data_IF_379515129800
#
_entry.id   IF_379515129800
#
_cell.length_a   1.000
_cell.length_b   1.000
_cell.length_c   1.000
_cell.angle_alpha   90.00
_cell.angle_beta   90.00
_cell.angle_gamma   90.00
#
_symmetry.space_group_name_H-M   'P 1'
#
loop_
_entity.id
_entity.type
_entity.pdbx_description
1 polymer ?
#
# COMPACT_ATOMS: atom_id res chain seq x y z
N UNK A 1 -28.92 5.87 1.27
CA UNK A 1 -28.01 4.71 1.50
C UNK A 1 -26.72 4.47 0.99
N UNK A 2 -25.96 4.34 1.81
CA UNK A 2 -24.34 3.96 1.14
C UNK A 2 -25.01 2.46 0.27
N UNK A 3 -24.07 3.29 -0.75
CA UNK A 3 -23.91 1.52 -2.12
C UNK A 3 -22.60 1.31 -2.29
N UNK A 4 -21.74 1.41 -1.34
CA UNK A 4 -20.39 0.66 -1.55
C UNK A 4 -19.16 1.72 -1.09
N UNK A 5 -18.00 1.07 -1.28
CA UNK A 5 -16.82 1.56 -0.87
C UNK A 5 -16.20 2.39 -2.73
N UNK A 6 -15.92 3.48 -2.16
CA UNK A 6 -15.17 4.39 -3.50
C UNK A 6 -14.32 4.67 -3.82
N UNK A 7 -13.76 4.66 -2.36
CA UNK A 7 -12.29 4.60 -2.45
C UNK A 7 -11.46 4.55 -1.28
N UNK A 8 -10.32 4.62 -0.74
CA UNK A 8 -9.26 4.69 0.33
C UNK A 8 -8.53 5.17 -0.54
N UNK A 9 -8.58 6.87 0.52
CA UNK A 9 -7.32 7.50 0.20
C UNK A 9 -5.82 7.70 1.40
N UNK A 10 -5.07 7.65 0.80
CA UNK A 10 -3.73 7.60 1.14
C UNK A 10 -2.39 8.84 0.68
N UNK A 11 -2.12 9.48 2.05
CA UNK A 11 -1.37 10.34 1.79
C UNK A 11 0.04 9.94 1.85
N UNK A 12 1.15 10.57 0.40
CA UNK A 12 1.88 10.07 0.07
C UNK A 12 3.14 11.15 0.06
N UNK A 13 4.21 11.06 0.36
CA UNK A 13 5.32 11.99 0.69
C UNK A 13 5.97 12.56 -1.13
N UNK A 14 6.24 11.56 -1.68
CA UNK A 14 6.78 11.37 -3.14
C UNK A 14 6.16 10.59 -4.28
N UNK A 15 6.43 11.06 -5.64
CA UNK A 15 6.12 10.40 -6.68
C UNK A 15 6.60 8.99 -6.96
N UNK A 16 7.50 8.60 -6.29
CA UNK A 16 8.90 7.07 -6.25
C UNK A 16 7.21 6.14 -5.54
N UNK A 17 6.44 6.89 -4.25
CA UNK A 17 5.46 6.11 -3.64
C UNK A 17 4.23 5.71 -4.56
N UNK A 18 3.93 6.79 -5.91
CA UNK A 18 3.11 5.82 -6.90
C UNK A 18 3.55 4.52 -7.85
N UNK A 19 5.26 4.77 -7.56
CA UNK A 19 5.40 3.40 -8.41
C UNK A 19 5.41 2.33 -7.49
N UNK A 20 5.85 2.95 -6.57
CA UNK A 20 5.58 1.55 -5.08
C UNK A 20 4.18 0.70 -5.35
N UNK A 21 3.06 1.41 -5.67
CA UNK A 21 1.68 0.92 -5.26
C UNK A 21 1.65 0.36 -6.81
N UNK A 22 2.55 1.05 -7.65
CA UNK A 22 1.91 -0.14 -9.14
C UNK A 22 2.45 -0.95 -9.41
N UNK A 23 4.01 -1.50 -8.19
CA UNK A 23 4.22 -2.73 -7.98
C UNK A 23 3.44 -3.64 -7.35
N UNK A 24 2.38 -3.22 -7.14
CA UNK A 24 1.61 -4.08 -6.09
C UNK A 24 0.29 -4.34 -7.26
N UNK A 25 0.11 -4.50 -8.27
CA UNK A 25 -0.89 -4.49 -9.49
C UNK A 25 -1.88 -3.71 -9.37
N UNK A 26 -1.36 -2.21 -9.25
CA UNK A 26 -2.63 -1.24 -9.72
C UNK A 26 -2.06 -0.41 -10.65
N UNK A 27 -3.00 0.10 -11.40
CA UNK A 27 -2.74 0.67 -12.61
C UNK A 27 -3.25 2.62 -12.40
N UNK A 28 -2.23 3.40 -12.56
CA UNK A 28 -2.86 4.65 -12.73
C UNK A 28 -4.10 5.03 -13.83
N UNK A 29 -4.91 5.61 -13.23
CA UNK A 29 -6.49 5.75 -13.76
C UNK A 29 -6.48 7.39 -14.30
N UNK A 30 -6.26 8.15 -13.02
CA UNK A 30 -6.33 9.60 -13.61
C UNK A 30 -5.51 10.38 -12.32
N UNK A 31 -5.02 11.29 -13.08
CA UNK A 31 -3.96 11.95 -12.19
C UNK A 31 -4.77 13.93 -12.56
N UNK A 32 -4.16 14.36 -11.20
CA UNK A 32 -4.24 15.83 -11.49
C UNK A 32 -3.26 16.92 -10.50
N UNK A 33 -3.24 17.87 -11.12
CA UNK A 33 -2.47 18.65 -9.98
C UNK A 33 -3.15 19.54 -9.43
N UNK A 34 -3.18 19.99 -7.78
CA UNK A 34 -3.91 20.94 -7.43
C UNK A 34 -2.83 22.31 -6.83
N UNK A 35 -3.05 22.96 -6.22
CA UNK A 35 -2.30 24.65 -5.57
C UNK A 35 -1.33 23.66 -4.56
N UNK A 36 -1.64 22.78 -3.59
CA UNK A 36 -0.85 22.47 -2.47
C UNK A 36 -0.45 20.87 -2.85
N UNK A 37 -1.00 20.12 -3.67
CA UNK A 37 -0.60 18.76 -3.72
C UNK A 37 -1.07 17.90 -5.17
N UNK A 38 -0.84 17.30 -5.64
CA UNK A 38 -0.87 16.09 -6.73
C UNK A 38 -2.08 14.86 -5.98
N UNK A 39 -2.90 14.39 -6.86
CA UNK A 39 -4.00 13.64 -6.93
C UNK A 39 -3.40 12.82 -8.08
N UNK A 40 -3.75 11.65 -7.40
CA UNK A 40 -3.03 10.47 -8.39
C UNK A 40 -4.14 9.17 -8.08
N UNK A 41 -4.88 8.89 -9.31
CA UNK A 41 -6.19 7.70 -8.77
C UNK A 41 -5.43 6.31 -9.36
N UNK A 42 -5.61 5.39 -8.66
CA UNK A 42 -5.01 4.20 -8.91
C UNK A 42 -5.94 2.93 -8.96
N UNK A 43 -6.30 1.83 -9.32
CA UNK A 43 -7.19 0.67 -9.85
C UNK A 43 -6.56 -0.48 -9.56
N UNK A 44 -6.70 -1.60 -9.42
CA UNK A 44 -6.46 -2.71 -9.14
C UNK A 44 -7.27 -3.78 -7.54
N UNK A 45 -7.32 -4.93 -7.81
CA UNK A 45 -8.20 -5.54 -7.02
C UNK A 45 -9.35 -4.87 -6.17
N UNK A 46 -9.87 -4.49 -7.23
CA UNK A 46 -11.23 -4.48 -7.41
C UNK A 46 -11.31 -3.11 -6.21
N UNK A 47 -10.49 -2.26 -6.07
CA UNK A 47 -10.08 -1.27 -5.51
C UNK A 47 -9.81 -0.33 -5.97
N UNK A 48 -10.52 1.09 -5.20
CA UNK A 48 -9.42 2.29 -5.97
C UNK A 48 -9.08 2.98 -5.08
N UNK A 49 -7.63 3.31 -4.89
CA UNK A 49 -6.73 4.04 -4.20
C UNK A 49 -6.20 5.57 -4.75
N UNK A 50 -6.86 6.26 -3.64
CA UNK A 50 -6.25 7.88 -4.02
C UNK A 50 -5.00 8.35 -3.55
N UNK A 51 -3.80 8.28 -3.76
CA UNK A 51 -2.38 9.13 -3.49
C UNK A 51 -2.39 10.54 -3.70
N UNK A 52 -2.31 10.96 -2.50
CA UNK A 52 -2.38 12.43 -2.86
C UNK A 52 -1.29 12.88 -1.82
N UNK A 53 -0.61 12.78 -3.29
CA UNK A 53 1.46 13.24 -2.97
C UNK A 53 1.52 14.79 -2.41
N UNK A 54 1.39 14.82 -1.20
CA UNK A 54 1.88 16.19 -0.17
C UNK A 54 3.40 15.75 0.36
N UNK A 55 4.65 16.57 -0.20
CA UNK A 55 5.66 16.11 1.13
C UNK A 55 5.76 16.85 2.60
N UNK A 56 4.42 17.83 2.88
CA UNK A 56 4.79 18.08 4.11
C UNK A 56 4.26 17.41 4.95
N UNK A 57 3.71 16.59 4.62
CA UNK A 57 3.21 15.71 5.39
C UNK A 57 4.36 15.08 6.71
N UNK A 58 4.04 15.16 7.96
CA UNK A 58 5.13 13.78 8.59
C UNK A 58 4.70 12.47 8.13
N UNK A 59 5.77 12.07 8.26
CA UNK A 59 5.62 10.62 8.32
C UNK A 59 5.01 9.64 8.84
N UNK A 60 4.33 8.42 8.57
CA UNK A 60 3.27 8.03 9.75
C UNK A 60 4.49 7.16 10.95
N UNK A 61 3.84 7.33 11.66
CA UNK A 61 4.51 7.04 13.15
C UNK A 61 3.98 5.70 13.26
N UNK A 62 5.05 4.24 13.47
CA UNK A 62 5.28 3.46 13.78
C UNK A 62 4.97 2.78 14.76
N UNK A 63 5.11 3.51 15.96
CA UNK A 63 5.03 3.22 17.23
C UNK A 63 4.75 4.60 18.18
N UNK A 64 4.02 4.40 19.23
CA UNK A 64 2.45 3.51 19.10
C UNK A 64 2.24 3.74 17.90
N UNK A 65 0.83 3.17 17.55
CA UNK A 65 0.17 3.16 16.46
C UNK A 65 -0.99 4.35 16.77
N UNK A 66 -1.30 5.37 15.63
CA UNK A 66 -2.61 6.08 15.87
C UNK A 66 -3.88 5.47 15.72
N UNK A 67 -5.13 6.24 16.17
CA UNK A 67 -6.33 5.71 16.02
C UNK A 67 -6.72 5.49 14.22
N UNK A 68 -7.07 4.90 13.80
CA UNK A 68 -7.72 4.89 12.44
C UNK A 68 -7.30 3.95 11.53
N UNK A 69 -7.08 4.14 10.20
CA UNK A 69 -6.75 2.70 9.58
C UNK A 69 -5.07 2.08 10.01
N UNK A 70 -5.06 0.83 9.86
CA UNK A 70 -4.23 0.37 10.54
C UNK A 70 -3.44 0.06 9.35
N UNK A 71 -3.90 -0.65 8.22
CA UNK A 71 -3.13 -1.12 7.14
C UNK A 71 -3.93 -1.84 6.09
N UNK A 72 -2.98 -1.60 4.84
CA UNK A 72 -3.75 -2.07 3.51
C UNK A 72 -3.60 -3.53 3.42
N UNK A 73 -4.24 -4.25 3.15
CA UNK A 73 -4.35 -5.42 3.30
C UNK A 73 -4.70 -6.39 2.14
N UNK A 74 -3.46 -7.00 1.72
CA UNK A 74 -4.13 -7.81 0.26
C UNK A 74 -4.17 -9.28 0.31
N UNK A 75 -5.27 -9.87 -0.69
CA UNK A 75 -5.23 -11.55 -0.58
C UNK A 75 -4.45 -11.78 -1.31
N UNK A 76 -3.46 -13.13 -1.03
CA UNK A 76 -2.38 -13.80 -1.26
C UNK A 76 -3.04 -15.44 -1.44
N UNK A 77 -3.15 -16.08 -2.23
CA UNK A 77 -3.11 -17.78 -2.81
C UNK A 77 -2.15 -18.52 -2.11
N UNK A 78 -1.20 -18.07 -2.07
CA UNK A 78 -0.02 -18.75 -1.61
C UNK A 78 1.23 -17.79 -0.85
N UNK A 79 1.59 -17.63 -0.16
CA UNK A 79 2.39 -16.83 0.40
C UNK A 79 4.06 -16.50 0.50
N UNK A 80 4.56 -17.80 0.34
CA UNK A 80 5.55 -17.38 -0.03
C UNK A 80 6.11 -17.30 -1.64
N UNK A 81 5.46 -17.64 -2.64
CA UNK A 81 5.57 -17.15 -3.91
C UNK A 81 5.32 -15.36 -3.59
N UNK A 82 3.77 -15.27 -3.41
CA UNK A 82 3.65 -14.09 -3.07
C UNK A 82 4.65 -13.23 -2.96
N UNK A 83 5.59 -13.53 -1.72
CA UNK A 83 6.27 -12.84 -1.31
C UNK A 83 7.19 -12.34 -2.30
N UNK A 84 7.94 -13.07 -2.82
CA UNK A 84 9.20 -13.54 -4.20
C UNK A 84 8.52 -12.63 -5.16
N UNK A 85 7.27 -12.76 -5.74
CA UNK A 85 6.90 -12.30 -6.68
C UNK A 85 7.21 -10.73 -6.28
N UNK A 86 6.81 -10.46 -5.26
CA UNK A 86 6.43 -8.95 -4.64
C UNK A 86 7.82 -8.61 -4.74
N UNK A 87 8.86 -9.00 -4.02
CA UNK A 87 10.02 -8.71 -3.83
C UNK A 87 10.96 -8.45 -4.91
N UNK A 88 11.05 -9.05 -5.87
CA UNK A 88 11.34 -9.36 -7.52
C UNK A 88 10.92 -7.88 -7.94
N UNK A 89 9.41 -7.34 -8.45
CA UNK A 89 8.88 -6.69 -8.68
C UNK A 89 9.56 -5.18 -8.01
N UNK A 90 9.63 -5.04 -6.87
CA UNK A 90 10.05 -4.16 -6.05
C UNK A 90 11.66 -3.68 -6.30
N UNK A 91 12.46 -4.58 -6.38
CA UNK A 91 13.79 -5.00 -6.77
C UNK A 91 13.93 -3.68 -7.55
N UNK A 92 13.63 -4.55 -8.81
CA UNK A 92 13.25 -4.18 -10.15
C UNK A 92 13.04 -2.38 -10.33
N UNK A 93 12.23 -2.13 -9.45
CA UNK A 93 11.58 -0.79 -9.39
C UNK A 93 12.86 0.33 -8.85
N UNK A 94 13.67 -0.55 -8.15
CA UNK A 94 14.62 0.38 -7.10
C UNK A 94 14.23 0.28 -6.07
N UNK A 95 13.18 -0.93 -5.43
CA UNK A 95 12.92 -0.37 -3.76
C UNK A 95 13.37 -1.83 -3.37
N UNK A 96 13.76 -1.29 -1.96
CA UNK A 96 14.44 -2.38 -1.02
C UNK A 96 13.51 -2.62 -0.14
N UNK A 97 12.53 -3.45 0.22
CA UNK A 97 11.57 -3.36 0.84
C UNK A 97 12.15 -5.58 1.79
N UNK A 98 11.31 -5.21 3.30
CA UNK A 98 11.84 -5.89 4.24
C UNK A 98 10.35 -6.41 4.47
N UNK A 99 10.37 -8.08 4.27
CA UNK A 99 8.99 -8.40 5.04
C UNK A 99 9.24 -9.13 6.30
N UNK A 100 8.35 -8.57 7.35
CA UNK A 100 8.11 -9.26 8.67
C UNK A 100 8.26 -10.91 8.66
N UNK A 101 8.69 -11.07 9.76
CA UNK A 101 8.19 -13.05 9.99
C UNK A 101 7.18 -13.25 9.89
N UNK A 102 6.81 -14.28 8.92
CA UNK A 102 5.18 -14.87 8.81
C UNK A 102 4.64 -15.44 10.16
N UNK A 103 3.64 -15.12 10.28
CA UNK A 103 2.68 -15.37 11.52
C UNK A 103 1.85 -15.54 11.68
N UNK A 104 0.75 -16.70 11.96
CA UNK A 104 -0.58 -16.94 12.00
C UNK A 104 -1.59 -17.00 12.77
N UNK A 105 -2.50 -16.33 11.77
CA UNK A 105 -3.44 -15.07 12.55
C UNK A 105 -4.50 -16.29 13.64
N UNK A 106 -5.41 -15.30 14.29
CA UNK A 106 -6.40 -16.25 15.03
C UNK A 106 -7.23 -17.14 14.72
N UNK A 107 -7.52 -17.03 12.97
CA UNK A 107 -8.22 -17.95 12.23
C UNK A 107 -7.37 -18.64 11.23
N UNK A 108 -6.11 -18.73 11.44
CA UNK A 108 -5.91 -19.86 11.19
C UNK A 108 -4.69 -19.21 9.83
N UNK A 109 -4.88 -17.81 9.15
CA UNK A 109 -4.49 -17.35 7.70
C UNK A 109 -3.04 -16.96 8.27
N UNK A 110 -2.04 -17.45 7.35
CA UNK A 110 -0.75 -16.64 7.39
C UNK A 110 -0.37 -15.59 6.53
N UNK A 111 0.39 -14.59 7.26
CA UNK A 111 0.28 -13.71 6.88
C UNK A 111 1.73 -12.53 6.82
N UNK A 112 1.86 -11.67 6.33
CA UNK A 112 3.30 -11.09 6.46
C UNK A 112 2.73 -9.75 6.48
N UNK A 113 4.19 -8.82 6.93
CA UNK A 113 3.35 -7.26 6.46
C UNK A 113 4.86 -6.75 6.12
N UNK A 114 5.11 -5.75 4.96
CA UNK A 114 6.45 -4.78 4.71
C UNK A 114 5.84 -3.22 4.95
N UNK A 115 5.93 -2.15 4.44
CA UNK A 115 5.63 -1.09 4.59
C UNK A 115 6.27 -0.24 3.08
N UNK A 116 5.20 0.59 2.76
CA UNK A 116 5.38 1.64 1.50
C UNK A 116 6.74 2.50 2.18
N UNK A 117 6.90 3.54 1.03
CA UNK A 117 8.10 4.36 1.70
C UNK A 117 7.68 5.49 2.59
N UNK A 118 6.85 5.63 3.04
CA UNK A 118 6.33 6.41 4.29
C UNK A 118 5.77 5.85 5.40
N UNK A 119 6.14 4.48 5.61
CA UNK A 119 5.78 3.65 6.74
C UNK A 119 4.45 3.36 6.88
N UNK A 120 3.69 3.20 5.69
CA UNK A 120 2.29 2.46 5.09
C UNK A 120 2.14 0.68 5.61
N UNK A 121 1.95 0.43 6.38
CA UNK A 121 2.17 -0.91 6.56
C UNK A 121 1.12 -1.89 5.73
N UNK A 122 1.50 -2.40 4.73
CA UNK A 122 1.14 -2.93 3.52
C UNK A 122 0.84 -4.92 4.03
N UNK A 123 -0.24 -5.24 4.28
CA UNK A 123 -0.14 -6.79 4.58
C UNK A 123 -0.25 -8.13 3.15
N UNK A 124 0.34 -8.79 2.93
CA UNK A 124 -0.21 -10.43 2.27
C UNK A 124 -0.32 -10.76 3.18
N UNK A 125 -1.67 -11.31 2.93
CA UNK A 125 -2.81 -12.23 3.77
C UNK A 125 -3.12 -13.55 3.08
N UNK A 126 -2.81 -14.89 3.48
CA UNK A 126 -3.73 -16.05 2.72
C UNK A 126 -5.53 -16.21 3.16
#
# INVERSE_FOLDING_TARGET
MISGLRHLAIIVSEEKSIAFYKCLGFEETFRTEREHDKVVRLEGHEITLMLFVDPKHPARAACPENYGLRNLALQVDQLENSMEEVRKTMEEAGFDIKFDPILVSWNGARYTYFKDPDGQPIGLIE
#
